data_IF_397095278468
#
_entry.id   IF_397095278468
#
_cell.length_a   1.000
_cell.length_b   1.000
_cell.length_c   1.000
_cell.angle_alpha   90.00
_cell.angle_beta   90.00
_cell.angle_gamma   90.00
#
_symmetry.space_group_name_H-M   'P 1'
#
loop_
_entity.id
_entity.type
_entity.pdbx_description
1 polymer ?
#
# COMPACT_ATOMS: atom_id res chain seq x y z
N UNK A 1 -25.37 2.92 -10.38
CA UNK A 1 -24.58 2.31 -9.90
C UNK A 1 -23.87 1.44 -11.14
N UNK A 2 -22.42 1.97 -11.04
CA UNK A 2 -21.82 1.28 -12.21
C UNK A 2 -21.39 -0.44 -11.78
N UNK A 3 -21.63 -1.16 -12.80
CA UNK A 3 -21.07 -2.40 -12.75
C UNK A 3 -19.83 -2.62 -11.69
N UNK A 4 -19.98 -3.83 -11.35
CA UNK A 4 -18.35 -4.09 -10.37
C UNK A 4 -18.57 -5.72 -10.52
N UNK A 5 -16.80 -5.70 -10.84
CA UNK A 5 -16.31 -6.79 -11.18
C UNK A 5 -16.35 -7.77 -9.83
N UNK A 6 -17.02 -9.23 -10.11
CA UNK A 6 -16.64 -9.89 -8.76
C UNK A 6 -15.42 -10.52 -8.07
N UNK A 7 -15.69 -10.46 -6.98
CA UNK A 7 -14.29 -10.55 -5.62
C UNK A 7 -13.42 -12.11 -6.92
N UNK A 8 -14.14 -12.54 -7.15
CA UNK A 8 -13.20 -13.84 -8.09
C UNK A 8 -12.74 -12.91 -9.33
N UNK A 9 -13.35 -12.83 -10.53
CA UNK A 9 -12.86 -12.45 -11.41
C UNK A 9 -11.96 -11.01 -11.02
N UNK A 10 -12.26 -10.31 -10.19
CA UNK A 10 -11.19 -9.09 -9.37
C UNK A 10 -9.62 -10.32 -9.34
N UNK A 11 -9.41 -10.94 -8.45
CA UNK A 11 -8.25 -11.78 -8.21
C UNK A 11 -7.72 -12.43 -9.31
N UNK A 12 -8.10 -13.22 -10.44
CA UNK A 12 -8.07 -13.19 -11.34
C UNK A 12 -7.14 -12.46 -12.20
N UNK A 13 -8.38 -11.87 -12.25
CA UNK A 13 -7.76 -10.55 -13.60
C UNK A 13 -6.20 -9.98 -13.05
N UNK A 14 -6.44 -9.98 -11.73
CA UNK A 14 -4.99 -9.23 -10.76
C UNK A 14 -3.83 -10.24 -11.43
N UNK A 15 -3.98 -11.37 -11.21
CA UNK A 15 -2.77 -12.51 -11.57
C UNK A 15 -2.83 -12.56 -12.78
N UNK A 16 -4.02 -12.58 -13.90
CA UNK A 16 -3.26 -12.75 -15.13
C UNK A 16 -2.62 -11.85 -15.98
N UNK A 17 -2.09 -10.62 -15.09
CA UNK A 17 -1.37 -9.53 -15.76
C UNK A 17 -0.12 -9.33 -15.44
N UNK A 18 0.59 -10.86 -14.74
CA UNK A 18 1.59 -11.16 -14.93
C UNK A 18 2.42 -12.07 -16.30
N UNK A 19 1.05 -12.14 -17.15
CA UNK A 19 1.29 -13.48 -18.84
C UNK A 19 2.48 -12.25 -19.31
N UNK A 20 1.91 -11.00 -19.09
CA UNK A 20 1.89 -9.83 -20.47
C UNK A 20 3.89 -9.88 -20.69
N UNK A 21 4.42 -10.37 -19.68
CA UNK A 21 5.82 -9.95 -19.69
C UNK A 21 6.84 -10.36 -20.88
N UNK A 22 5.95 -11.27 -21.55
CA UNK A 22 6.89 -12.74 -22.70
C UNK A 22 5.95 -12.64 -23.91
N UNK A 23 4.74 -12.86 -23.86
CA UNK A 23 3.97 -13.10 -24.78
C UNK A 23 2.31 -12.16 -24.49
N UNK A 24 1.61 -11.73 -25.12
CA UNK A 24 0.24 -11.62 -24.99
C UNK A 24 -0.13 -13.12 -23.60
N UNK A 25 -1.45 -12.13 -23.25
CA UNK A 25 -2.34 -12.96 -22.19
C UNK A 25 -2.21 -14.63 -23.17
N UNK A 26 -2.25 -15.57 -22.08
CA UNK A 26 -2.53 -16.85 -22.73
C UNK A 26 -3.80 -16.87 -23.51
N UNK A 27 -4.26 -17.87 -24.40
CA UNK A 27 -4.79 -18.27 -25.27
C UNK A 27 -6.29 -18.63 -23.80
N UNK A 28 -6.09 -19.53 -22.75
CA UNK A 28 -7.07 -19.80 -21.69
C UNK A 28 -7.86 -18.44 -21.28
N UNK A 29 -6.67 -17.47 -20.60
CA UNK A 29 -6.96 -16.19 -19.90
C UNK A 29 -7.85 -15.40 -21.21
N UNK A 30 -7.46 -15.24 -21.92
CA UNK A 30 -8.10 -14.45 -23.00
C UNK A 30 -9.60 -14.79 -23.44
N UNK A 31 -9.85 -16.47 -23.55
CA UNK A 31 -11.32 -17.14 -23.79
C UNK A 31 -11.83 -16.97 -22.43
N UNK A 32 -11.22 -17.22 -21.28
CA UNK A 32 -11.86 -17.08 -20.00
C UNK A 32 -12.70 -15.64 -19.83
N UNK A 33 -12.08 -14.33 -19.84
CA UNK A 33 -12.50 -13.20 -20.42
C UNK A 33 -13.19 -12.60 -21.27
N UNK A 34 -12.99 -13.03 -22.36
CA UNK A 34 -13.43 -12.65 -24.30
C UNK A 34 -14.87 -12.12 -24.08
N UNK A 35 -15.74 -12.63 -23.13
CA UNK A 35 -17.09 -12.28 -22.99
C UNK A 35 -17.19 -10.93 -21.84
N UNK A 36 -16.82 -10.39 -21.48
CA UNK A 36 -16.57 -9.26 -20.57
C UNK A 36 -15.45 -8.41 -20.87
N UNK A 37 -14.38 -8.56 -21.60
CA UNK A 37 -13.11 -8.02 -21.94
C UNK A 37 -12.53 -8.03 -23.07
N UNK A 38 -12.25 -7.08 -24.23
CA UNK A 38 -11.16 -7.20 -24.86
C UNK A 38 -9.75 -7.29 -24.77
N UNK A 39 -9.68 -8.66 -24.38
CA UNK A 39 -7.76 -8.87 -24.04
C UNK A 39 -6.69 -9.36 -24.90
N UNK A 40 -7.52 -9.28 -26.52
CA UNK A 40 -6.93 -9.39 -27.25
C UNK A 40 -5.56 -8.43 -28.52
N UNK A 41 -6.40 -6.92 -28.17
CA UNK A 41 -5.12 -6.12 -29.15
C UNK A 41 -4.00 -5.90 -28.52
N UNK A 42 -2.65 -5.94 -29.40
CA UNK A 42 -1.55 -5.47 -29.07
C UNK A 42 -1.63 -3.96 -28.79
N UNK A 43 -2.58 -3.00 -28.99
CA UNK A 43 -2.01 -1.96 -28.99
C UNK A 43 -2.81 -1.21 -27.32
N UNK A 44 -2.98 -2.33 -26.59
CA UNK A 44 -3.88 -1.83 -25.43
C UNK A 44 -2.36 -2.28 -24.23
N UNK A 45 -1.78 -2.73 -24.24
CA UNK A 45 -0.13 -2.80 -23.48
C UNK A 45 0.06 -1.14 -23.11
N UNK A 46 0.32 -1.14 -21.62
CA UNK A 46 1.37 0.10 -21.29
C UNK A 46 2.32 -0.49 -20.56
N UNK A 47 4.09 0.09 -21.26
CA UNK A 47 4.82 -0.17 -21.23
C UNK A 47 5.70 0.90 -19.89
N UNK A 48 6.60 0.13 -19.13
CA UNK A 48 7.40 0.87 -18.42
C UNK A 48 8.25 0.61 -18.07
N UNK A 49 8.91 1.30 -17.05
CA UNK A 49 10.23 0.90 -16.21
C UNK A 49 10.10 0.55 -14.46
N UNK A 50 10.19 -0.64 -14.03
CA UNK A 50 10.63 -0.82 -12.46
C UNK A 50 12.15 -0.89 -12.12
N UNK A 51 12.48 -0.26 -11.15
CA UNK A 51 14.25 -0.55 -10.46
C UNK A 51 14.55 1.11 -9.97
N UNK A 52 15.05 0.35 -8.69
CA UNK A 52 15.82 1.82 -7.82
C UNK A 52 17.22 2.22 -8.74
N UNK A 53 17.46 3.46 -8.45
CA UNK A 53 18.85 4.29 -8.92
C UNK A 53 20.39 3.51 -9.20
N UNK A 54 20.03 2.33 -9.38
CA UNK A 54 20.83 0.98 -9.70
C UNK A 54 20.85 0.24 -10.86
N UNK A 55 19.60 -0.14 -10.66
CA UNK A 55 19.46 -1.53 -11.33
C UNK A 55 18.98 -1.34 -12.79
N UNK A 56 19.32 -2.13 -13.86
CA UNK A 56 19.08 -2.12 -15.07
C UNK A 56 17.43 -2.20 -15.28
N UNK A 57 17.04 -1.18 -16.03
CA UNK A 57 15.73 -0.61 -16.55
C UNK A 57 15.40 -1.49 -17.76
N UNK A 58 14.88 -3.18 -17.76
CA UNK A 58 14.21 -3.57 -18.87
C UNK A 58 12.44 -2.80 -18.88
N UNK A 59 12.37 -2.41 -20.20
CA UNK A 59 10.82 -1.95 -20.72
C UNK A 59 10.46 -3.34 -20.82
N UNK A 60 9.27 -3.45 -20.27
CA UNK A 60 8.42 -4.88 -19.96
C UNK A 60 6.78 -4.22 -20.09
N UNK A 61 5.91 -4.76 -20.43
CA UNK A 61 4.32 -4.60 -20.49
C UNK A 61 4.26 -4.21 -18.91
N UNK A 62 3.91 -3.05 -18.41
CA UNK A 62 3.68 -2.68 -17.17
C UNK A 62 1.90 -3.13 -16.49
N UNK A 63 1.26 -3.07 -17.75
CA UNK A 63 0.04 -3.17 -17.60
C UNK A 63 -0.94 -3.10 -18.84
N UNK A 64 -2.44 -3.12 -19.07
CA UNK A 64 -3.46 -3.66 -20.30
C UNK A 64 -4.56 -2.79 -19.63
N UNK A 65 -4.99 -2.05 -20.64
CA UNK A 65 -6.39 -1.33 -20.65
C UNK A 65 -7.29 -1.97 -21.71
N UNK A 66 -8.03 -2.83 -21.43
CA UNK A 66 -9.26 -3.17 -21.94
C UNK A 66 -10.20 -2.28 -22.15
N UNK A 67 -11.39 -2.53 -22.94
CA UNK A 67 -12.70 -2.52 -23.32
C UNK A 67 -13.42 -3.66 -22.93
N UNK A 68 -14.64 -2.89 -21.88
CA UNK A 68 -15.63 -4.20 -21.41
C UNK A 68 -17.03 -4.08 -22.60
N UNK A 69 -17.20 -5.56 -22.80
CA UNK A 69 -18.14 -6.29 -22.96
C UNK A 69 -19.31 -6.96 -22.39
N UNK A 70 -20.70 -7.37 -23.06
CA UNK A 70 -21.34 -7.71 -22.25
C UNK A 70 -22.07 -7.01 -21.31
N UNK A 71 -22.42 -7.36 -19.80
CA UNK A 71 -22.40 -6.65 -18.62
C UNK A 71 -21.67 -5.41 -18.57
N UNK A 72 -20.51 -5.79 -18.43
CA UNK A 72 -19.26 -4.76 -18.66
C UNK A 72 -19.46 -3.42 -19.77
N UNK A 73 -20.48 -3.75 -20.73
CA UNK A 73 -20.66 -2.51 -21.78
C UNK A 73 -20.36 -0.86 -21.28
N UNK A 74 -19.62 -0.88 -21.69
CA UNK A 74 -19.39 0.87 -21.36
C UNK A 74 -18.23 1.00 -20.35
N UNK A 75 -17.59 0.11 -19.67
CA UNK A 75 -16.98 0.69 -18.66
C UNK A 75 -15.42 0.09 -19.36
N UNK A 76 -14.45 -0.01 -18.50
CA UNK A 76 -12.78 0.42 -19.40
C UNK A 76 -12.02 -0.55 -17.91
N UNK A 77 -11.60 -1.72 -18.57
CA UNK A 77 -10.34 -2.30 -17.35
C UNK A 77 -8.72 -1.48 -17.37
N UNK A 78 -7.99 -1.64 -16.43
CA UNK A 78 -7.18 -1.27 -16.25
C UNK A 78 -6.17 -2.01 -15.06
N UNK A 79 -5.21 -2.94 -16.04
CA UNK A 79 -5.02 -4.01 -15.39
C UNK A 79 -3.59 -3.35 -14.66
N UNK A 80 -2.61 -3.57 -13.88
CA UNK A 80 -1.63 -3.69 -13.25
C UNK A 80 -0.45 -3.93 -12.89
N UNK A 81 0.51 -4.69 -13.48
CA UNK A 81 0.91 -5.80 -12.77
C UNK A 81 2.22 -5.43 -11.51
N UNK A 82 2.42 -5.90 -10.76
CA UNK A 82 3.57 -6.24 -9.78
C UNK A 82 5.07 -6.10 -10.21
N UNK A 83 5.78 -6.55 -8.93
CA UNK A 83 7.34 -7.01 -9.68
C UNK A 83 7.75 -8.13 -9.56
N UNK A 84 8.10 -9.02 -10.57
CA UNK A 84 8.28 -10.50 -11.00
C UNK A 84 9.37 -11.03 -10.35
N UNK A 85 9.88 -9.67 -9.98
CA UNK A 85 11.85 -10.33 -9.84
C UNK A 85 12.78 -10.13 -8.51
N UNK A 86 12.23 -8.67 -8.18
CA UNK A 86 12.91 -7.61 -7.06
C UNK A 86 11.53 -7.40 -6.18
N UNK A 87 11.74 -7.22 -5.44
CA UNK A 87 11.27 -6.79 -3.85
C UNK A 87 12.06 -5.27 -3.78
N UNK A 88 13.06 -4.79 -3.89
CA UNK A 88 13.86 -3.31 -3.79
C UNK A 88 13.01 -2.49 -3.42
N UNK A 89 11.93 -2.16 -4.22
CA UNK A 89 10.84 -1.00 -3.74
C UNK A 89 10.10 -1.14 -2.62
N UNK A 90 10.43 -2.19 -1.72
CA UNK A 90 9.59 -2.26 -0.74
C UNK A 90 10.56 -1.75 0.48
N UNK A 91 11.56 -2.09 0.37
CA UNK A 91 12.49 -2.51 1.59
C UNK A 91 13.73 -0.86 1.42
N UNK A 92 13.16 -0.17 -0.02
CA UNK A 92 13.36 1.14 0.06
C UNK A 92 12.73 1.90 0.46
N UNK A 93 12.57 1.94 2.10
CA UNK A 93 11.64 2.58 2.65
C UNK A 93 13.19 4.05 3.22
N UNK A 94 14.10 3.98 2.37
CA UNK A 94 14.97 5.30 1.98
C UNK A 94 14.41 6.25 1.22
N UNK A 95 13.34 5.41 0.27
CA UNK A 95 12.99 5.98 -1.11
C UNK A 95 11.73 7.25 -0.29
N UNK A 96 12.62 8.36 0.39
CA UNK A 96 11.40 9.63 0.50
C UNK A 96 10.10 10.11 -0.05
N UNK A 97 9.50 11.33 -0.30
CA UNK A 97 8.36 11.78 -0.41
C UNK A 97 8.28 12.42 -1.45
N UNK A 98 7.35 12.16 -2.36
CA UNK A 98 7.25 13.11 -3.36
C UNK A 98 5.97 13.40 -3.74
N UNK A 99 5.82 14.46 -4.28
CA UNK A 99 4.01 15.31 -4.56
C UNK A 99 3.61 14.58 -5.44
N UNK A 100 2.34 13.81 -5.36
CA UNK A 100 1.57 13.25 -6.15
C UNK A 100 1.01 14.22 -7.34
N UNK A 101 -0.30 13.82 -8.02
CA UNK A 101 -1.05 14.63 -8.81
C UNK A 101 -1.55 15.37 -7.96
N UNK A 102 -2.22 14.82 -6.59
CA UNK A 102 -2.95 16.22 -5.92
C UNK A 102 -1.84 17.03 -5.25
N UNK A 103 -0.74 17.16 -5.53
CA UNK A 103 0.47 17.58 -4.62
C UNK A 103 0.99 16.98 -2.91
N UNK A 104 0.22 16.06 -2.76
CA UNK A 104 -0.34 15.45 -1.42
C UNK A 104 1.27 13.89 -1.73
N UNK A 105 1.42 14.11 -0.37
CA UNK A 105 2.90 13.23 -0.34
C UNK A 105 2.73 11.76 -0.78
N UNK A 106 3.21 11.15 -1.53
CA UNK A 106 3.58 9.50 -1.88
C UNK A 106 4.52 9.09 -1.46
N UNK A 107 4.70 7.40 -1.64
CA UNK A 107 6.04 7.08 -1.81
C UNK A 107 6.86 7.55 -2.82
N UNK A 108 7.80 7.54 -3.00
CA UNK A 108 8.58 8.41 -4.36
C UNK A 108 8.83 7.27 -5.06
N UNK A 109 9.27 5.47 -4.63
CA UNK A 109 9.37 4.81 -5.22
C UNK A 109 8.43 4.17 -6.09
N UNK A 110 6.99 4.56 -5.70
CA UNK A 110 5.96 4.13 -6.03
C UNK A 110 5.81 5.01 -7.40
N UNK A 111 6.18 6.38 -6.97
CA UNK A 111 5.74 8.02 -7.78
C UNK A 111 6.44 8.07 -8.88
N UNK A 112 7.89 7.48 -9.22
CA UNK A 112 8.98 6.96 -10.08
C UNK A 112 8.38 5.76 -11.12
N UNK A 113 8.16 4.91 -10.30
CA UNK A 113 7.48 4.17 -11.35
C UNK A 113 6.30 4.44 -12.28
N UNK A 114 5.01 4.80 -11.46
CA UNK A 114 3.96 5.31 -11.97
C UNK A 114 4.13 6.45 -12.75
N UNK A 115 4.83 7.33 -12.98
CA UNK A 115 5.83 8.41 -13.43
C UNK A 115 6.53 7.80 -15.55
N UNK A 116 6.92 6.31 -15.04
CA UNK A 116 7.61 6.11 -16.19
C UNK A 116 6.16 4.87 -17.03
N UNK A 117 5.16 5.25 -16.26
CA UNK A 117 4.17 4.31 -17.59
C UNK A 117 2.98 5.36 -17.58
N UNK A 118 2.88 6.51 -17.03
CA UNK A 118 2.00 8.08 -17.27
C UNK A 118 1.64 8.42 -18.79
N UNK A 119 3.21 8.73 -19.56
CA UNK A 119 2.77 9.08 -20.95
C UNK A 119 2.05 7.98 -21.59
N UNK A 120 1.82 6.69 -21.46
CA UNK A 120 1.36 5.71 -22.42
C UNK A 120 -0.30 5.58 -22.23
N UNK A 121 -0.27 5.41 -20.40
CA UNK A 121 -1.50 5.10 -20.14
C UNK A 121 -2.00 6.26 -20.37
N UNK A 122 -2.23 7.65 -20.10
CA UNK A 122 -2.40 8.88 -20.68
C UNK A 122 -2.79 9.02 -21.98
N UNK A 123 -2.15 8.58 -22.69
CA UNK A 123 -2.70 8.24 -24.51
C UNK A 123 -3.85 7.13 -24.82
N UNK A 124 -3.76 6.41 -23.96
CA UNK A 124 -4.82 5.20 -24.01
C UNK A 124 -6.11 5.62 -23.82
N UNK A 125 -5.77 6.51 -22.41
CA UNK A 125 -7.17 6.88 -21.58
C UNK A 125 -7.33 7.94 -22.58
N UNK A 126 -7.44 8.57 -23.56
CA UNK A 126 -7.56 9.59 -23.84
C UNK A 126 -8.18 9.47 -25.57
N UNK A 127 -7.57 8.20 -25.84
CA UNK A 127 -7.71 7.26 -26.81
C UNK A 127 -9.28 6.42 -26.47
N UNK A 128 -9.63 6.25 -25.40
CA UNK A 128 -11.20 5.62 -25.12
C UNK A 128 -12.48 6.63 -25.42
N UNK A 129 -11.87 8.09 -26.14
CA UNK A 129 -13.32 8.80 -26.30
C UNK A 129 -14.77 8.99 -25.00
N UNK A 130 -15.69 9.31 -25.80
CA UNK A 130 -16.56 9.47 -24.76
C UNK A 130 -17.54 8.50 -24.51
N UNK A 131 -17.98 8.37 -23.14
CA UNK A 131 -19.12 7.04 -23.19
C UNK A 131 -18.64 6.28 -22.40
N UNK A 132 -17.61 6.47 -21.30
CA UNK A 132 -17.21 5.50 -20.33
C UNK A 132 -18.04 5.76 -18.89
N UNK A 133 -18.69 4.65 -18.79
CA UNK A 133 -19.21 4.46 -17.58
C UNK A 133 -18.47 4.32 -16.16
N UNK A 134 -17.79 3.37 -16.11
CA UNK A 134 -16.62 3.07 -14.84
C UNK A 134 -15.47 2.62 -15.61
N UNK A 135 -14.08 2.97 -15.03
CA UNK A 135 -13.47 2.68 -15.05
C UNK A 135 -12.91 1.67 -13.55
N UNK A 136 -12.64 0.22 -13.89
CA UNK A 136 -11.45 -0.16 -13.12
C UNK A 136 -10.40 -0.92 -13.18
N UNK A 137 -9.76 -0.29 -12.07
CA UNK A 137 -8.47 -0.49 -11.81
C UNK A 137 -7.56 -1.35 -11.03
N UNK A 138 -7.21 -2.38 -11.41
CA UNK A 138 -6.86 -3.93 -11.06
C UNK A 138 -5.34 -3.79 -10.55
N UNK A 139 -4.81 -4.70 -9.32
CA UNK A 139 -3.38 -4.43 -9.26
C UNK A 139 -3.17 -5.57 -7.75
N UNK A 140 -2.08 -6.43 -7.89
CA UNK A 140 -1.40 -6.76 -6.97
C UNK A 140 -0.13 -6.49 -6.79
N UNK A 141 0.35 -6.49 -5.71
CA UNK A 141 1.82 -5.88 -4.82
C UNK A 141 2.16 -4.69 -5.38
N UNK A 142 2.72 -4.11 -6.28
CA UNK A 142 3.27 -2.71 -6.23
C UNK A 142 2.72 -2.94 -7.80
N UNK A 143 1.84 -3.54 -8.23
CA UNK A 143 0.90 -3.23 -8.94
C UNK A 143 -0.48 -2.67 -8.90
N UNK A 144 -0.93 -3.05 -7.30
CA UNK A 144 -1.74 -2.35 -6.22
C UNK A 144 -1.22 -0.91 -6.04
N UNK A 145 -0.28 -0.89 -5.94
CA UNK A 145 0.61 0.51 -5.60
C UNK A 145 0.10 1.71 -6.89
N UNK A 146 0.64 0.83 -7.54
CA UNK A 146 0.51 1.85 -9.05
C UNK A 146 -1.27 1.45 -9.27
N UNK A 147 -2.21 1.30 -9.34
CA UNK A 147 -3.84 0.77 -9.36
C UNK A 147 -3.93 2.17 -8.66
N UNK A 148 -3.91 2.19 -7.36
CA UNK A 148 -3.67 3.26 -6.51
C UNK A 148 -3.18 4.73 -7.02
N UNK A 149 -2.65 4.90 -7.63
CA UNK A 149 -2.20 6.34 -8.20
C UNK A 149 -2.67 6.59 -9.80
N UNK A 150 -2.97 5.76 -10.72
CA UNK A 150 -3.99 5.26 -11.88
C UNK A 150 -4.73 5.79 -11.36
N UNK A 151 -6.26 5.55 -10.02
CA UNK A 151 -6.64 5.82 -9.57
C UNK A 151 -7.01 7.23 -9.25
N UNK A 152 -6.05 7.66 -8.56
CA UNK A 152 -6.06 9.14 -8.28
C UNK A 152 -5.81 10.21 -9.86
N UNK A 153 -4.60 9.96 -10.64
CA UNK A 153 -4.35 10.12 -11.95
C UNK A 153 -5.87 10.45 -12.67
N UNK A 154 -6.56 9.36 -12.65
CA UNK A 154 -7.37 9.55 -13.65
C UNK A 154 -8.77 10.44 -12.73
N UNK A 155 -8.94 10.86 -11.75
CA UNK A 155 -9.89 11.57 -10.63
C UNK A 155 -9.48 13.23 -10.69
N UNK A 156 -8.61 13.15 -11.17
CA UNK A 156 -7.36 14.85 -10.71
C UNK A 156 -7.20 15.30 -11.62
N UNK A 157 -6.48 14.59 -13.03
CA UNK A 157 -5.71 14.91 -14.36
C UNK A 157 -7.48 15.90 -14.91
N UNK A 158 -8.55 15.70 -15.10
CA UNK A 158 -9.21 16.13 -15.49
C UNK A 158 -9.76 15.55 -17.18
N UNK A 159 -8.59 14.39 -17.04
CA UNK A 159 -8.69 13.76 -18.11
C UNK A 159 -9.18 12.18 -18.44
N UNK A 160 -9.69 12.09 -17.76
CA UNK A 160 -10.99 10.95 -17.33
C UNK A 160 -12.26 11.12 -18.36
N UNK A 161 -12.48 10.36 -18.96
CA UNK A 161 -13.66 10.07 -19.79
C UNK A 161 -14.99 9.83 -18.54
N UNK A 162 -14.80 9.73 -17.44
CA UNK A 162 -15.54 9.21 -16.10
C UNK A 162 -15.11 9.81 -14.55
N UNK A 163 -16.12 10.13 -13.76
CA UNK A 163 -15.89 10.23 -12.48
C UNK A 163 -16.09 9.03 -11.46
N UNK A 164 -16.85 8.01 -12.20
CA UNK A 164 -16.91 6.58 -11.85
C UNK A 164 -15.70 5.44 -11.61
N UNK A 165 -15.05 5.73 -10.45
CA UNK A 165 -13.32 4.61 -10.98
C UNK A 165 -13.14 3.71 -9.96
N UNK A 166 -13.31 2.45 -10.17
CA UNK A 166 -13.36 1.06 -9.06
C UNK A 166 -11.90 0.88 -8.75
N UNK A 167 -11.34 0.63 -7.53
CA UNK A 167 -10.21 0.38 -7.65
C UNK A 167 -10.35 -0.94 -6.54
N UNK A 168 -9.54 -2.11 -6.87
CA UNK A 168 -9.27 -3.55 -6.78
C UNK A 168 -7.74 -3.71 -6.58
N UNK A 169 -7.67 -3.60 -5.08
CA UNK A 169 -6.02 -4.03 -5.09
C UNK A 169 -6.06 -5.26 -3.79
N UNK A 170 -4.96 -6.29 -4.35
CA UNK A 170 -4.31 -7.57 -3.90
C UNK A 170 -3.45 -7.67 -3.24
N UNK A 171 -2.64 -7.71 -1.67
CA UNK A 171 -1.12 -7.36 -1.15
C UNK A 171 -0.50 -5.68 -1.48
N UNK A 172 -1.67 -5.48 -1.90
CA UNK A 172 -1.06 -3.79 -2.00
C UNK A 172 -0.07 -3.26 -0.46
N UNK A 173 1.46 -2.79 -1.12
CA UNK A 173 1.19 -1.94 0.03
C UNK A 173 1.13 -0.77 0.64
N UNK A 174 0.99 -0.18 1.58
CA UNK A 174 1.07 1.69 1.75
C UNK A 174 1.74 2.71 0.91
N UNK A 175 0.77 3.01 0.10
CA UNK A 175 0.90 3.75 -0.91
C UNK A 175 1.72 5.72 -0.63
N UNK A 176 0.94 5.92 0.15
CA UNK A 176 0.48 7.52 0.34
C UNK A 176 0.44 7.67 2.17
N UNK A 177 0.99 9.08 2.34
CA UNK A 177 0.81 9.99 3.49
C UNK A 177 -0.83 9.85 3.86
N UNK A 178 -0.85 10.30 4.82
CA UNK A 178 -2.60 10.75 6.08
C UNK A 178 -3.16 11.61 5.18
N UNK A 179 -2.72 12.94 4.55
CA UNK A 179 -3.19 13.94 3.67
C UNK A 179 -3.72 12.77 2.55
N UNK A 180 -2.98 12.24 1.71
CA UNK A 180 -3.05 11.63 0.46
C UNK A 180 -4.61 10.74 0.95
N UNK A 181 -4.15 9.88 1.62
CA UNK A 181 -5.51 8.67 1.67
C UNK A 181 -6.64 9.19 1.84
N UNK A 182 -6.71 10.29 3.44
CA UNK A 182 -7.67 10.92 3.57
C UNK A 182 -8.33 11.94 2.20
N UNK A 183 -8.00 12.60 1.63
CA UNK A 183 -8.35 13.22 0.25
C UNK A 183 -8.80 12.15 -0.74
N UNK A 184 -8.34 11.31 -0.97
CA UNK A 184 -8.65 9.69 -1.93
C UNK A 184 -9.75 8.59 -1.63
N UNK A 185 -9.53 8.92 -0.29
CA UNK A 185 -10.90 8.17 0.08
C UNK A 185 -12.16 8.99 0.34
N UNK A 186 -12.14 10.10 0.44
CA UNK A 186 -13.40 10.89 0.44
C UNK A 186 -13.59 11.43 -1.08
N UNK A 187 -12.62 11.61 -2.07
CA UNK A 187 -13.12 11.74 -3.63
C UNK A 187 -13.33 10.23 -4.43
N UNK A 188 -13.05 9.19 -4.25
CA UNK A 188 -13.24 7.82 -4.64
C UNK A 188 -14.26 6.67 -3.83
N UNK A 189 -14.09 6.43 -2.46
CA UNK A 189 -14.82 5.66 -1.77
C UNK A 189 -16.63 6.03 -1.57
N UNK A 190 -17.18 7.48 -2.43
CA UNK A 190 -18.52 7.27 -2.75
C UNK A 190 -19.38 6.21 -3.07
N UNK A 191 -19.40 5.29 -2.05
CA UNK A 191 -20.39 4.26 -2.17
C UNK A 191 -19.50 2.96 -2.30
N UNK A 192 -18.46 2.56 -1.89
CA UNK A 192 -17.70 1.42 -1.95
C UNK A 192 -17.50 1.44 -3.17
N UNK A 193 -16.23 2.04 -3.53
CA UNK A 193 -15.28 1.82 -4.80
C UNK A 193 -14.03 1.52 -4.50
N UNK A 194 -13.34 1.20 -3.29
CA UNK A 194 -12.07 0.45 -2.87
C UNK A 194 -12.40 -0.59 -2.44
N UNK A 195 -11.88 -1.68 -3.42
CA UNK A 195 -11.61 -3.40 -3.09
C UNK A 195 -10.21 -3.84 -2.68
N UNK A 196 -10.06 -3.07 -1.12
CA UNK A 196 -8.65 -3.61 -0.62
C UNK A 196 -8.50 -4.94 0.48
N UNK A 197 -7.77 -5.87 -0.48
CA UNK A 197 -8.34 -7.60 -0.56
C UNK A 197 -6.31 -7.95 0.25
N UNK A 198 -6.59 -8.27 1.47
CA UNK A 198 -5.26 -8.58 1.65
C UNK A 198 -4.87 -9.82 3.10
N UNK A 199 -3.85 -10.70 3.06
CA UNK A 199 -3.84 -11.63 3.90
C UNK A 199 -3.13 -11.06 5.37
N UNK A 200 -3.98 -11.79 6.46
CA UNK A 200 -3.33 -11.51 7.76
C UNK A 200 -1.33 -11.37 7.74
N UNK A 201 -1.25 -12.44 6.99
CA UNK A 201 0.31 -12.45 7.28
C UNK A 201 0.96 -12.33 6.26
N UNK A 202 0.69 -11.74 5.28
CA UNK A 202 1.54 -11.19 3.70
C UNK A 202 2.17 -10.14 4.26
N UNK A 203 3.53 -10.19 4.12
CA UNK A 203 4.61 -8.86 4.23
C UNK A 203 4.27 -7.36 3.97
N UNK A 204 3.92 -7.59 2.22
CA UNK A 204 3.43 -6.55 1.86
C UNK A 204 2.93 -4.92 2.02
N UNK A 205 1.45 -5.80 2.48
CA UNK A 205 1.03 -4.79 3.25
C UNK A 205 1.23 -3.69 4.73
N UNK A 206 2.13 -4.52 5.22
CA UNK A 206 2.72 -4.17 6.25
C UNK A 206 3.92 -3.09 6.10
N UNK A 207 4.36 -2.93 5.12
CA UNK A 207 5.72 -1.66 3.99
C UNK A 207 5.04 -0.63 3.53
N UNK A 208 5.22 0.08 3.09
CA UNK A 208 6.43 0.84 4.27
C UNK A 208 5.43 1.41 5.70
N UNK A 209 6.20 1.35 7.33
CA UNK A 209 5.18 1.60 8.33
C UNK A 209 5.28 2.92 7.59
N UNK A 210 4.57 3.60 8.91
CA UNK A 210 4.08 5.28 9.64
C UNK A 210 5.69 6.31 8.43
N UNK A 211 4.98 6.86 7.79
CA UNK A 211 3.67 7.81 7.66
C UNK A 211 2.89 7.52 6.52
N UNK A 212 3.32 6.47 5.70
CA UNK A 212 2.11 5.80 4.84
C UNK A 212 1.14 5.09 5.34
N UNK A 213 0.30 5.37 4.74
CA UNK A 213 -1.37 4.88 5.28
C UNK A 213 -1.99 3.95 3.68
N UNK A 214 -2.99 2.84 4.12
CA UNK A 214 -3.32 2.09 3.28
C UNK A 214 -4.78 3.13 2.92
N UNK A 215 -5.08 2.74 1.39
CA UNK A 215 -6.42 3.65 1.19
C UNK A 215 -7.47 2.23 1.02
N UNK A 216 -8.62 2.31 1.34
CA UNK A 216 -9.53 3.54 1.88
C UNK A 216 -9.08 3.74 3.36
N UNK A 217 -8.83 4.75 4.06
CA UNK A 217 -8.46 5.57 5.11
C UNK A 217 -9.33 5.07 6.30
N UNK A 218 -9.24 4.52 7.34
CA UNK A 218 -10.37 3.79 8.46
C UNK A 218 -10.68 2.35 7.98
N UNK A 219 -9.72 1.64 8.40
CA UNK A 219 -9.60 0.03 8.24
C UNK A 219 -11.31 -0.57 7.48
N UNK A 220 -11.47 0.16 6.72
CA UNK A 220 -12.37 -0.82 5.54
C UNK A 220 -11.53 -1.45 4.61
N UNK A 221 -10.99 -2.88 5.00
CA UNK A 221 -9.95 -3.40 3.87
C UNK A 221 -10.74 -4.79 4.27
N UNK A 222 -10.92 -6.05 3.49
CA UNK A 222 -11.16 -7.23 3.35
C UNK A 222 -9.70 -8.14 4.00
N UNK A 223 -9.77 -8.61 5.05
CA UNK A 223 -8.84 -9.25 5.70
C UNK A 223 -8.70 -10.56 5.68
N UNK A 224 -8.20 -11.41 4.56
CA UNK A 224 -8.07 -12.93 4.04
C UNK A 224 -7.09 -13.57 5.59
N UNK A 225 -7.97 -14.75 5.64
CA UNK A 225 -7.09 -15.76 7.12
C UNK A 225 -6.16 -16.28 5.97
N UNK A 226 -5.12 -16.13 6.99
CA UNK A 226 -3.67 -16.92 6.49
C UNK A 226 -2.79 -17.79 8.07
N UNK A 227 -2.27 -18.59 7.74
CA UNK A 227 -1.89 -19.59 9.02
C UNK A 227 -0.71 -18.58 9.62
N UNK A 228 -0.25 -18.77 10.96
CA UNK A 228 0.87 -18.29 11.17
C UNK A 228 0.83 -16.89 11.97
N UNK A 229 1.55 -16.18 12.59
CA UNK A 229 1.73 -15.20 13.11
C UNK A 229 3.34 -14.46 13.19
N UNK A 230 3.87 -14.79 12.12
CA UNK A 230 4.65 -14.16 11.52
C UNK A 230 4.55 -13.67 9.99
N UNK A 231 5.25 -12.80 9.47
CA UNK A 231 5.83 -11.90 8.39
C UNK A 231 5.98 -13.31 7.37
N UNK A 232 5.00 -13.38 6.40
CA UNK A 232 5.11 -14.31 5.36
C UNK A 232 5.13 -13.87 3.52
N UNK A 233 6.12 -14.18 2.83
CA UNK A 233 6.10 -14.25 1.94
C UNK A 233 5.07 -15.18 0.66
N UNK A 234 4.67 -16.10 1.40
CA UNK A 234 4.27 -17.23 0.78
C UNK A 234 2.19 -17.10 0.68
N UNK A 235 2.40 -15.94 1.10
CA UNK A 235 0.42 -15.75 1.40
C UNK A 235 0.64 -14.36 0.51
N UNK A 236 1.80 -14.10 0.32
CA UNK A 236 1.83 -12.72 -1.02
C UNK A 236 1.62 -13.30 -2.40
N UNK A 237 1.79 -14.42 -2.58
CA UNK A 237 1.15 -14.99 -4.09
C UNK A 237 0.21 -15.15 -4.54
N UNK A 238 -0.11 -14.81 -5.60
CA UNK A 238 -1.76 -14.95 -5.83
C UNK A 238 -2.24 -15.94 -6.08
N UNK A 239 -1.87 -16.87 -6.20
CA UNK A 239 -2.67 -18.20 -6.21
C UNK A 239 -3.00 -18.34 -4.63
N UNK A 240 -2.51 -18.02 -3.86
CA UNK A 240 -3.01 -17.80 -2.20
C UNK A 240 -3.99 -16.82 -2.13
N UNK A 241 -4.10 -15.92 -3.00
CA UNK A 241 -5.28 -14.95 -2.84
C UNK A 241 -6.33 -15.46 -3.60
N UNK A 242 -6.16 -15.99 -4.98
CA UNK A 242 -7.25 -16.69 -5.40
C UNK A 242 -7.75 -17.79 -4.56
N UNK A 243 -7.12 -18.85 -4.56
CA UNK A 243 -7.71 -19.58 -3.33
C UNK A 243 -8.56 -19.17 -2.42
N UNK A 244 -8.21 -18.18 -1.72
CA UNK A 244 -8.46 -17.62 -0.33
C UNK A 244 -9.93 -17.00 -0.58
N UNK A 245 -10.00 -16.39 -1.91
CA UNK A 245 -11.14 -15.35 -2.24
C UNK A 245 -12.44 -16.45 -2.81
N UNK A 246 -11.66 -17.60 -3.56
CA UNK A 246 -12.80 -18.34 -4.16
C UNK A 246 -13.88 -19.44 -2.88
N UNK A 247 -13.34 -19.44 -2.10
CA UNK A 247 -13.91 -19.86 -0.04
C UNK A 247 -15.28 -18.54 -0.38
N UNK A 248 -15.34 -17.42 -0.52
CA UNK A 248 -16.59 -16.44 -0.67
C UNK A 248 -17.64 -16.59 -1.70
N UNK A 249 -18.90 -16.54 -1.50
CA UNK A 249 -19.78 -16.20 -2.13
C UNK A 249 -19.77 -14.70 -2.52
N UNK A 250 -19.69 -13.74 -2.33
CA UNK A 250 -19.60 -12.43 -2.69
C UNK A 250 -18.40 -12.01 -2.23
N UNK A 251 -18.27 -10.03 -2.42
CA UNK A 251 -17.65 -9.57 -1.54
C UNK A 251 -18.14 -9.32 -0.32
N UNK A 252 -19.01 -9.12 0.20
CA UNK A 252 -19.99 -8.81 1.08
C UNK A 252 -20.01 -9.97 2.45
N UNK A 253 -19.90 -11.07 1.86
CA UNK A 253 -19.66 -12.70 2.70
C UNK A 253 -18.04 -12.75 2.85
N UNK A 254 -16.95 -11.78 2.12
CA UNK A 254 -15.64 -11.52 2.20
C UNK A 254 -14.87 -11.79 3.25
N UNK A 255 -14.59 -12.42 4.43
CA UNK A 255 -14.24 -12.06 5.62
C UNK A 255 -14.35 -11.29 6.18
N UNK A 256 -13.53 -10.84 7.53
CA UNK A 256 -13.50 -9.83 8.36
C UNK A 256 -12.72 -8.67 7.75
N UNK A 257 -13.86 -7.35 7.65
CA UNK A 257 -13.06 -6.38 7.92
C UNK A 257 -12.28 -6.41 8.85
N UNK A 258 -11.08 -5.84 8.43
CA UNK A 258 -9.93 -4.98 9.49
C UNK A 258 -10.51 -3.86 10.77
N UNK A 259 -11.05 -4.44 11.81
CA UNK A 259 -11.24 -4.45 12.69
C UNK A 259 -10.61 -3.31 13.43
N UNK A 260 -12.07 -2.36 13.61
CA UNK A 260 -11.05 -1.01 14.35
C UNK A 260 -10.13 -0.72 15.27
N UNK A 261 -9.45 -0.38 15.56
CA UNK A 261 -7.97 -0.41 16.76
C UNK A 261 -8.41 1.02 17.51
N UNK A 262 -9.72 1.02 18.62
CA UNK A 262 -10.14 2.55 19.03
C UNK A 262 -8.70 2.72 20.14
N UNK A 263 -8.30 4.11 19.96
CA UNK A 263 -7.42 5.21 20.83
C UNK A 263 -7.21 4.36 22.04
N UNK A 264 -8.21 4.37 22.91
CA UNK A 264 -8.05 3.44 24.38
C UNK A 264 -7.46 1.87 23.87
N UNK A 265 -7.42 1.23 22.89
CA UNK A 265 -6.42 -0.18 23.08
C UNK A 265 -5.24 0.47 22.70
N UNK A 266 -5.06 0.82 21.84
CA UNK A 266 -3.76 1.69 21.26
C UNK A 266 -2.45 2.48 23.15
N UNK A 267 -3.25 3.16 23.48
CA UNK A 267 -3.43 3.43 25.18
C UNK A 267 -3.20 2.32 26.36
N UNK A 268 -4.33 1.35 26.28
CA UNK A 268 -3.46 0.32 26.94
C UNK A 268 -2.54 -0.32 26.75
N UNK A 269 -2.44 -1.00 25.27
CA UNK A 269 -1.23 -1.64 24.76
C UNK A 269 0.01 -1.03 25.17
N UNK A 270 0.15 0.44 24.89
CA UNK A 270 1.09 1.48 25.11
C UNK A 270 1.94 1.26 27.19
N UNK A 271 0.75 1.09 27.74
CA UNK A 271 1.08 1.10 29.04
C UNK A 271 1.31 -0.28 29.82
N UNK A 272 1.28 -1.45 28.77
CA UNK A 272 0.87 -2.58 29.50
C UNK A 272 2.20 -2.94 29.39
N UNK A 273 2.56 -3.79 30.45
CA UNK A 273 3.86 -4.81 30.41
C UNK A 273 4.04 -6.17 30.45
N UNK A 274 5.06 -6.37 29.57
CA UNK A 274 5.07 -7.93 28.57
C UNK A 274 6.11 -8.23 27.95
N UNK A 275 6.56 -9.04 27.50
CA UNK A 275 7.69 -9.46 26.39
C UNK A 275 6.66 -9.32 25.38
N UNK A 276 7.34 -8.66 24.11
CA UNK A 276 6.85 -8.84 22.69
C UNK A 276 7.97 -9.60 21.73
N UNK A 277 7.07 -9.92 20.48
CA UNK A 277 8.14 -10.63 19.29
C UNK A 277 7.04 -9.76 18.40
N UNK A 278 8.26 -10.26 17.36
CA UNK A 278 7.97 -9.87 15.91
C UNK A 278 7.13 -10.60 15.42
N UNK A 279 5.54 -10.45 15.86
CA UNK A 279 4.99 -10.99 14.89
C UNK A 279 3.90 -9.97 14.20
N UNK A 280 3.22 -10.47 13.53
CA UNK A 280 2.52 -9.29 12.37
C UNK A 280 1.51 -8.42 13.76
N UNK A 281 0.63 -8.82 14.33
CA UNK A 281 -0.05 -8.21 15.19
C UNK A 281 0.84 -6.91 15.92
N UNK A 282 1.86 -7.37 16.77
CA UNK A 282 2.96 -6.45 17.34
C UNK A 282 3.36 -5.24 16.54
N UNK A 283 4.15 -5.64 15.00
CA UNK A 283 4.04 -4.67 13.62
C UNK A 283 2.85 -3.63 13.34
N UNK A 284 1.69 -4.40 13.49
CA UNK A 284 0.59 -3.63 12.79
C UNK A 284 0.41 -2.73 14.60
N UNK A 285 0.37 -3.07 15.83
CA UNK A 285 0.50 -2.29 17.03
C UNK A 285 1.39 -1.24 17.08
N UNK A 286 2.81 -1.50 16.85
CA UNK A 286 3.68 -0.53 17.05
C UNK A 286 3.33 0.41 15.56
N UNK A 287 3.20 0.11 14.57
CA UNK A 287 2.91 1.20 13.51
C UNK A 287 1.60 2.02 14.08
N UNK A 288 0.50 1.55 14.35
CA UNK A 288 -0.75 2.57 15.48
C UNK A 288 -0.38 3.11 16.10
N UNK A 289 0.48 2.56 17.04
CA UNK A 289 1.27 3.46 18.21
C UNK A 289 1.67 4.62 18.09
N UNK A 290 3.02 4.59 16.77
CA UNK A 290 3.62 5.76 15.95
C UNK A 290 2.55 6.21 15.86
N UNK A 291 1.58 6.10 14.69
CA UNK A 291 1.05 7.13 14.30
C UNK A 291 -0.46 7.49 15.67
N UNK A 292 -0.75 7.12 16.08
CA UNK A 292 -1.29 7.96 17.57
C UNK A 292 -0.20 8.76 18.73
N UNK A 293 1.08 8.53 18.82
CA UNK A 293 1.60 9.34 19.31
C UNK A 293 2.37 10.40 18.64
N UNK A 294 2.35 10.25 17.51
CA UNK A 294 2.64 11.30 16.61
C UNK A 294 1.76 12.24 16.64
N UNK A 295 0.33 11.44 15.78
CA UNK A 295 -0.75 13.30 15.94
C UNK A 295 -1.48 13.30 17.03
N UNK A 296 -1.32 12.48 18.27
CA UNK A 296 -1.35 13.18 19.47
C UNK A 296 -0.30 14.59 20.00
N UNK A 297 0.77 14.61 19.22
CA UNK A 297 1.96 14.99 19.75
C UNK A 297 1.56 16.74 18.54
N UNK A 298 1.24 16.28 17.52
CA UNK A 298 0.62 17.62 16.50
C UNK A 298 -0.06 18.20 16.94
N UNK A 299 -1.28 17.49 17.21
CA UNK A 299 -2.78 18.08 17.49
C UNK A 299 -2.37 19.33 18.65
N UNK A 300 -1.60 18.88 19.78
CA UNK A 300 -1.35 19.56 21.35
C UNK A 300 0.03 20.41 20.63
N UNK A 301 0.65 20.71 20.12
CA UNK A 301 1.69 21.25 19.84
C UNK A 301 1.84 22.18 18.96
N UNK A 302 0.21 22.04 18.01
CA UNK A 302 0.45 22.79 16.37
C UNK A 302 1.60 22.77 15.84
N UNK A 303 2.31 21.69 15.87
CA UNK A 303 2.88 21.66 14.77
C UNK A 303 2.77 20.83 13.16
N UNK A 304 3.41 21.91 12.18
CA UNK A 304 2.88 21.82 11.06
C UNK A 304 3.88 20.43 10.48
N UNK A 305 4.10 19.47 10.28
CA UNK A 305 4.63 18.62 9.43
C UNK A 305 5.02 19.11 7.73
N UNK A 306 5.68 19.50 7.60
CA UNK A 306 6.19 19.88 5.87
C UNK A 306 6.93 18.45 5.65
N UNK A 307 6.39 17.39 5.49
CA UNK A 307 7.09 16.41 4.64
C UNK A 307 8.15 16.98 3.67
N UNK A 308 9.40 16.92 3.56
CA UNK A 308 9.50 17.53 2.15
C UNK A 308 10.33 18.52 1.61
N UNK A 309 10.55 19.56 2.41
CA UNK A 309 11.46 20.35 2.09
C UNK A 309 12.53 21.20 2.15
N UNK A 310 13.00 20.46 3.18
CA UNK A 310 14.72 20.29 4.34
C UNK A 310 15.67 19.43 3.42
N UNK A 311 16.58 19.77 2.22
CA UNK A 311 17.29 18.78 2.25
C UNK A 311 18.12 18.29 2.84
N UNK A 312 18.33 17.22 2.98
CA UNK A 312 19.30 15.91 3.82
C UNK A 312 18.45 15.57 5.01
N UNK A 313 17.26 15.97 5.28
CA UNK A 313 16.60 15.43 6.66
C UNK A 313 15.80 14.10 6.28
N UNK A 314 15.82 13.23 7.00
CA UNK A 314 14.89 11.94 7.06
C UNK A 314 13.72 12.07 7.29
N UNK A 315 13.13 10.96 7.01
CA UNK A 315 11.94 10.54 7.71
C UNK A 315 12.19 10.43 9.39
N UNK A 316 13.23 9.46 9.71
CA UNK A 316 13.58 9.12 10.71
C UNK A 316 14.25 10.45 12.00
N UNK A 317 14.40 11.44 11.18
CA UNK A 317 14.69 12.37 11.53
C UNK A 317 13.99 13.39 11.88
N UNK A 318 12.94 13.28 11.21
CA UNK A 318 11.73 14.05 11.56
C UNK A 318 10.91 13.22 12.23
N UNK A 319 10.79 11.98 12.83
CA UNK A 319 10.35 11.78 13.69
C UNK A 319 10.61 11.82 15.18
N UNK A 320 11.96 11.67 14.82
CA UNK A 320 13.11 11.85 16.50
C UNK A 320 12.63 13.38 16.64
N UNK A 321 12.32 14.41 15.57
CA UNK A 321 12.04 15.65 16.42
C UNK A 321 11.43 15.84 16.79
N UNK A 322 9.85 15.12 16.50
CA UNK A 322 8.43 15.31 16.71
C UNK A 322 8.55 14.88 18.07
N UNK A 323 8.98 13.74 18.10
CA UNK A 323 8.92 12.80 19.41
C UNK A 323 9.54 13.64 20.53
N UNK A 324 10.76 14.37 20.35
CA UNK A 324 11.46 15.18 20.98
C UNK A 324 10.79 16.22 21.41
N UNK A 325 10.09 17.22 20.61
CA UNK A 325 9.24 18.05 20.89
C UNK A 325 7.75 17.73 21.71
N UNK A 326 7.15 16.52 21.55
CA UNK A 326 6.22 16.12 22.67
C UNK A 326 7.24 16.09 24.18
N UNK A 327 8.17 15.93 23.91
CA UNK A 327 8.51 15.15 25.30
C UNK A 327 8.87 16.69 26.15
N UNK A 328 9.57 18.04 25.08
CA UNK A 328 9.59 18.96 25.78
C UNK A 328 8.62 19.89 26.26
N UNK A 329 7.35 19.34 25.53
CA UNK A 329 5.91 20.56 25.19
C UNK A 329 4.99 19.47 26.60
N UNK A 330 5.08 18.82 27.44
CA UNK A 330 4.46 18.65 28.43
C UNK A 330 4.85 17.07 29.28
N UNK A 331 5.01 17.14 30.47
CA UNK A 331 4.89 15.82 31.01
C UNK A 331 4.15 14.65 30.47
N UNK A 332 2.61 15.41 30.15
CA UNK A 332 1.49 13.78 29.48
C UNK A 332 1.98 13.42 28.14
N UNK A 333 2.51 14.18 27.38
CA UNK A 333 3.19 13.85 25.72
C UNK A 333 4.54 13.19 26.06
N UNK A 334 5.25 13.69 27.04
CA UNK A 334 6.91 12.47 27.51
C UNK A 334 6.23 11.04 27.85
N UNK A 335 5.06 10.73 28.64
CA UNK A 335 4.98 9.55 29.24
C UNK A 335 4.44 8.79 28.24
N UNK A 336 3.58 9.64 26.80
CA UNK A 336 3.48 8.74 25.54
C UNK A 336 4.54 8.62 25.03
N UNK A 337 5.25 9.82 24.50
CA UNK A 337 7.07 9.30 23.71
C UNK A 337 7.48 8.32 24.78
N UNK A 338 7.74 8.31 26.12
CA UNK A 338 8.59 7.28 27.15
C UNK A 338 8.41 5.77 26.41
N UNK A 339 6.73 5.45 26.63
CA UNK A 339 6.05 4.04 26.83
C UNK A 339 6.50 3.51 25.42
N UNK A 340 6.05 4.27 24.13
CA UNK A 340 6.12 3.99 22.99
C UNK A 340 7.52 3.75 22.66
N UNK A 341 8.54 4.22 22.90
CA UNK A 341 9.90 4.11 22.80
C UNK A 341 10.32 2.73 24.04
N UNK A 342 10.17 2.73 24.75
CA UNK A 342 10.14 1.66 25.99
C UNK A 342 9.62 0.48 24.99
N UNK A 343 8.42 0.32 24.65
CA UNK A 343 7.22 -0.81 23.68
C UNK A 343 8.64 -1.22 22.58
N UNK A 344 9.12 0.03 21.82
CA UNK A 344 10.41 -0.47 20.73
C UNK A 344 11.91 -1.33 21.11
N UNK A 345 12.03 -0.52 21.78
CA UNK A 345 13.20 -1.11 23.26
C UNK A 345 12.75 -2.53 23.64
N UNK A 346 12.26 -3.16 24.44
CA UNK A 346 11.56 -4.27 24.20
C UNK A 346 11.68 -5.26 23.32
N UNK A 347 10.70 -4.87 22.06
CA UNK A 347 10.91 -5.91 20.77
C UNK A 347 11.59 -5.89 20.53
N UNK A 348 12.82 -5.07 20.22
CA UNK A 348 14.79 -4.93 20.08
C UNK A 348 15.07 -5.62 21.20
N UNK A 349 14.78 -6.45 22.01
CA UNK A 349 15.37 -7.05 22.78
C UNK A 349 16.73 -6.06 23.63
N UNK A 350 16.49 -4.76 23.63
CA UNK A 350 17.22 -3.93 24.78
C UNK A 350 17.44 -3.44 26.00
N UNK A 351 18.42 -4.05 26.90
CA UNK A 351 17.76 -3.34 28.09
C UNK A 351 18.03 -1.55 28.48
N UNK A 352 16.72 -1.99 29.47
CA UNK A 352 16.26 -0.43 29.63
C UNK A 352 16.43 -0.02 31.22
N UNK A 353 16.91 0.91 31.01
CA UNK A 353 17.32 1.34 32.33
C UNK A 353 16.47 2.37 33.07
N UNK A 354 16.53 2.44 33.86
CA UNK A 354 15.44 3.10 34.82
C UNK A 354 15.46 4.77 34.44
N UNK A 355 16.95 5.60 34.25
CA UNK A 355 16.33 6.65 34.21
C UNK A 355 17.36 7.03 32.47
N UNK A 356 16.33 6.38 31.72
CA UNK A 356 17.07 6.97 30.06
C UNK A 356 16.35 8.63 29.89
N UNK A 357 17.63 9.18 29.41
CA UNK A 357 16.94 10.84 28.82
C UNK A 357 17.57 10.03 27.28
N UNK A 358 15.72 10.98 26.75
CA UNK A 358 15.43 10.21 25.54
C UNK A 358 15.61 11.20 24.81
N UNK A 359 17.13 11.36 23.97
CA UNK A 359 17.26 12.54 23.66
C UNK A 359 16.89 11.73 21.87
N UNK A 360 16.89 13.11 21.13
CA UNK A 360 16.53 13.40 19.63
C UNK A 360 17.81 12.06 19.02
N UNK A 361 19.50 12.19 19.67
CA UNK A 361 19.84 11.22 18.68
C UNK A 361 18.95 9.89 19.45
N UNK A 362 19.01 9.44 20.79
CA UNK A 362 19.08 8.60 21.07
C UNK A 362 17.24 8.00 20.48
N UNK A 363 16.68 8.90 20.16
CA UNK A 363 14.95 8.37 19.53
C UNK A 363 15.55 8.11 18.28
N UNK A 364 16.10 8.56 17.20
CA UNK A 364 16.85 8.28 16.25
C UNK A 364 17.46 6.87 15.95
N UNK A 365 18.29 6.54 16.92
CA UNK A 365 18.74 5.63 17.06
C UNK A 365 17.96 3.75 16.91
N UNK A 366 16.97 4.47 18.27
CA UNK A 366 15.80 3.42 18.65
C UNK A 366 14.92 3.14 17.16
N UNK A 367 14.34 4.14 16.42
CA UNK A 367 14.11 4.26 15.08
C UNK A 367 14.39 3.87 13.68
N UNK A 368 15.69 4.25 13.99
CA UNK A 368 16.66 3.16 12.64
C UNK A 368 16.76 1.72 12.96
N UNK A 369 17.54 1.39 14.22
CA UNK A 369 17.32 0.15 15.02
C UNK A 369 15.90 -1.14 14.50
N UNK A 370 14.64 -0.12 14.92
CA UNK A 370 13.28 -0.78 14.58
C UNK A 370 13.24 -1.13 12.78
N UNK A 371 13.16 0.56 11.92
CA UNK A 371 13.66 -0.26 10.61
C UNK A 371 14.12 -1.00 9.98
N UNK A 372 15.46 -1.16 10.67
CA UNK A 372 16.44 -2.11 9.94
C UNK A 372 16.13 -3.68 10.31
N UNK A 373 15.55 -3.99 11.59
CA UNK A 373 15.14 -4.86 11.95
C UNK A 373 13.42 -5.77 11.14
N UNK A 374 12.88 -4.66 10.39
CA UNK A 374 11.85 -5.08 9.95
C UNK A 374 12.01 -4.81 8.28
N UNK A 375 13.00 -4.48 8.03
CA UNK A 375 14.00 -4.27 6.50
C UNK A 375 13.97 -5.76 6.59
N UNK A 376 14.88 -6.34 7.27
CA UNK A 376 15.46 -7.72 6.94
C UNK A 376 14.62 -8.61 6.74
N UNK A 377 13.27 -8.57 8.41
CA UNK A 377 12.06 -9.38 8.65
C UNK A 377 11.24 -9.17 6.77
N UNK A 378 11.49 -8.63 5.97
CA UNK A 378 11.01 -7.84 4.80
C UNK A 378 11.51 -8.84 3.34
N UNK A 379 12.61 -8.41 3.49
CA UNK A 379 13.89 -9.02 2.84
C UNK A 379 13.71 -10.39 3.45
N UNK A 380 13.72 -11.15 4.16
CA UNK A 380 13.44 -12.44 4.11
C UNK A 380 12.35 -12.99 3.90
N UNK A 381 10.96 -12.85 4.16
CA UNK A 381 9.91 -12.67 3.57
C UNK A 381 9.58 -13.26 2.24
N UNK A 382 10.22 -11.69 1.52
CA UNK A 382 9.90 -10.88 -0.02
C UNK A 382 11.16 -12.69 -0.62
N UNK A 383 12.00 -12.48 -0.18
CA UNK A 383 12.89 -13.52 -0.40
C UNK A 383 12.41 -15.26 -1.33
N UNK A 384 11.36 -15.63 -0.24
CA UNK A 384 10.37 -16.66 -0.43
C UNK A 384 9.38 -16.24 -1.43
N UNK A 385 9.02 -15.21 -2.18
CA UNK A 385 7.84 -14.55 -3.30
C UNK A 385 8.79 -15.69 -4.64
N UNK A 386 9.64 -15.77 -4.96
CA UNK A 386 10.22 -15.61 -5.85
C UNK A 386 11.25 -16.89 -6.09
N UNK A 387 11.44 -17.51 -5.08
CA UNK A 387 12.34 -18.77 -5.13
C UNK A 387 11.68 -19.89 -5.54
N UNK A 388 10.79 -19.58 -5.91
CA UNK A 388 10.04 -21.27 -6.40
C UNK A 388 9.24 -21.05 -8.05
N UNK A 389 10.03 -19.97 -8.80
CA UNK A 389 9.87 -20.06 -9.86
C UNK A 389 11.12 -20.63 -11.21
#
# INVERSE_FOLDING_TARGET
MGSTITHKDAALLASSVYEIQNDKFTPPTIDRFKNQWDLSDHDDVIEGSSGTLWVIKKRTGFGVIARGKGEFKDDVLILLRGTDNNFDWATDATVGFSPSETGRFVHTGFNKCFGSILPELKEKVISLGHNIRTIHCVGHSLGGALATLTSEWLKKSGLSPTDNIKLYTFGSPRVGALSFVKLMTSELDKGKNIYRVYHKTDVVPMVPMWPFYHLPYGEKAYCLNSPGNSPSGEYHKMVRYIESVNKASSWNTMFELEPTTPPSVIENWLKSDGPISFTINTMDMINKAISYVILKILKLTGISIQLGLASGVTLLDMLAYVLQQGIDFSKSLSLWVYSLIKKIMILLGMKIKKDISLTYQFIRHILTSLKQKIDLLVEKAARSIFRDE
#
